data_IF_259817110122
#
_entry.id   IF_259817110122
#
_cell.length_a   1.000
_cell.length_b   1.000
_cell.length_c   1.000
_cell.angle_alpha   90.00
_cell.angle_beta   90.00
_cell.angle_gamma   90.00
#
_symmetry.space_group_name_H-M   'P 1'
#
loop_
_entity.id
_entity.type
_entity.pdbx_description
1 polymer ?
#
# COMPACT_ATOMS: atom_id res chain seq x y z
N UNK A 1 -3.01 0.14 18.64
CA UNK A 1 -4.02 -0.82 19.16
C UNK A 1 -5.76 -0.51 18.28
N UNK A 2 -5.12 0.98 17.76
CA UNK A 2 -6.22 1.08 16.92
C UNK A 2 -7.01 0.46 15.57
N UNK A 3 -5.25 0.46 15.10
CA UNK A 3 -5.14 0.07 13.61
C UNK A 3 -5.65 -1.15 13.60
N UNK A 4 -5.63 -2.27 14.35
CA UNK A 4 -5.73 -3.78 14.59
C UNK A 4 -7.12 -4.24 14.54
N UNK A 5 -7.76 -3.45 15.34
CA UNK A 5 -9.42 -3.39 15.44
C UNK A 5 -10.17 -2.91 14.04
N UNK A 6 -9.38 -1.65 14.04
CA UNK A 6 -10.42 -1.52 12.54
C UNK A 6 -9.87 -2.26 11.06
N UNK A 7 -8.95 -3.10 10.92
CA UNK A 7 -8.42 -3.37 10.42
C UNK A 7 -9.92 -4.63 10.50
N UNK A 8 -9.46 -5.46 11.33
CA UNK A 8 -10.41 -6.64 11.78
C UNK A 8 -11.74 -6.31 11.47
N UNK A 9 -12.29 -5.68 11.74
CA UNK A 9 -13.88 -4.78 11.31
C UNK A 9 -13.75 -4.59 10.13
N UNK A 10 -13.20 -4.00 9.39
CA UNK A 10 -13.44 -3.89 7.70
C UNK A 10 -12.90 -5.58 7.44
N UNK A 11 -12.17 -6.25 7.51
CA UNK A 11 -11.87 -7.24 7.12
C UNK A 11 -13.08 -8.72 7.47
N UNK A 12 -13.84 -8.76 8.30
CA UNK A 12 -15.02 -8.91 9.21
C UNK A 12 -16.06 -8.94 7.86
N UNK A 13 -16.46 -8.08 8.28
CA UNK A 13 -17.93 -6.97 7.33
C UNK A 13 -17.56 -6.47 5.79
N UNK A 14 -16.44 -6.30 5.08
CA UNK A 14 -16.70 -6.09 3.63
C UNK A 14 -16.03 -6.67 2.73
N UNK A 15 -15.69 -8.39 3.17
CA UNK A 15 -14.21 -9.57 2.65
C UNK A 15 -16.30 -10.35 2.20
N UNK A 16 -16.42 -10.74 1.15
CA UNK A 16 -17.32 -11.31 0.34
C UNK A 16 -16.51 -12.80 0.65
N UNK A 17 -17.80 -14.27 0.81
CA UNK A 17 -16.76 -15.32 1.43
C UNK A 17 -16.09 -16.10 0.15
N UNK A 18 -15.03 -16.15 0.21
CA UNK A 18 -13.90 -16.32 -0.75
C UNK A 18 -14.12 -17.69 -1.19
N UNK A 19 -14.37 -17.83 -2.67
CA UNK A 19 -15.13 -18.96 -3.63
C UNK A 19 -13.91 -20.10 -3.92
N UNK A 20 -14.26 -20.59 -4.19
CA UNK A 20 -13.13 -21.87 -4.96
C UNK A 20 -12.78 -21.39 -6.28
N UNK A 21 -11.85 -21.21 -6.96
CA UNK A 21 -11.31 -21.07 -8.13
C UNK A 21 -12.42 -22.04 -9.18
N UNK A 22 -13.07 -21.50 -10.16
CA UNK A 22 -13.39 -21.71 -11.35
C UNK A 22 -12.46 -21.80 -12.55
N UNK A 23 -12.22 -23.05 -13.31
CA UNK A 23 -11.77 -23.08 -14.25
C UNK A 23 -12.21 -23.46 -15.68
N UNK A 24 -12.90 -22.65 -15.92
CA UNK A 24 -13.48 -22.64 -17.55
C UNK A 24 -13.04 -23.17 -18.82
N UNK A 25 -12.92 -24.41 -19.07
CA UNK A 25 -12.21 -24.80 -20.99
C UNK A 25 -13.70 -24.62 -21.83
N UNK A 26 -13.67 -23.50 -22.31
CA UNK A 26 -13.96 -23.78 -23.86
C UNK A 26 -13.53 -24.12 -25.32
N UNK A 27 -13.71 -24.99 -25.59
CA UNK A 27 -13.80 -25.57 -26.77
C UNK A 27 -14.34 -24.89 -27.90
N UNK A 28 -13.54 -24.25 -28.52
CA UNK A 28 -13.69 -23.60 -29.79
C UNK A 28 -13.46 -24.26 -31.34
N UNK A 29 -14.76 -24.97 -32.12
CA UNK A 29 -14.55 -25.13 -33.41
C UNK A 29 -13.41 -24.11 -34.59
N UNK A 30 -12.23 -24.09 -35.16
CA UNK A 30 -12.46 -23.00 -36.28
C UNK A 30 -12.12 -23.92 -37.39
N UNK A 31 -13.15 -23.37 -38.32
CA UNK A 31 -13.43 -23.65 -39.51
C UNK A 31 -12.47 -22.67 -40.31
N UNK A 32 -11.82 -23.55 -41.10
CA UNK A 32 -10.71 -22.22 -42.69
C UNK A 32 -11.64 -22.65 -43.53
N UNK A 33 -12.40 -21.39 -44.23
CA UNK A 33 -12.58 -21.55 -45.64
C UNK A 33 -11.80 -20.47 -46.24
N UNK A 34 -12.07 -20.45 -47.91
CA UNK A 34 -11.35 -19.83 -48.94
C UNK A 34 -11.82 -17.96 -48.83
N UNK A 35 -12.90 -18.00 -48.41
CA UNK A 35 -13.67 -16.43 -47.97
C UNK A 35 -13.02 -15.96 -46.25
N UNK A 36 -12.28 -16.85 -45.53
CA UNK A 36 -11.21 -16.25 -44.24
C UNK A 36 -11.59 -17.08 -42.99
N UNK A 37 -11.34 -16.88 -41.82
CA UNK A 37 -11.10 -18.43 -40.53
C UNK A 37 -12.24 -17.36 -39.98
N UNK A 38 -13.72 -18.66 -39.78
CA UNK A 38 -14.53 -18.14 -39.41
C UNK A 38 -14.71 -19.71 -37.90
N UNK A 39 -14.88 -18.68 -36.79
CA UNK A 39 -14.97 -19.48 -35.30
C UNK A 39 -16.73 -19.38 -35.31
N UNK A 40 -17.71 -19.95 -35.70
CA UNK A 40 -19.02 -19.76 -35.28
C UNK A 40 -19.25 -21.57 -34.49
N UNK A 41 -18.79 -21.86 -34.39
CA UNK A 41 -19.30 -23.00 -33.44
C UNK A 41 -18.51 -23.43 -32.06
N UNK A 42 -19.59 -22.89 -30.96
CA UNK A 42 -18.67 -23.36 -29.24
C UNK A 42 -19.31 -24.57 -29.00
N UNK A 43 -18.56 -25.66 -28.85
CA UNK A 43 -18.74 -26.92 -28.77
C UNK A 43 -19.32 -27.56 -27.51
N UNK A 44 -18.83 -26.97 -26.53
CA UNK A 44 -18.98 -27.39 -25.10
C UNK A 44 -18.40 -26.06 -23.99
N UNK A 45 -19.15 -25.98 -23.35
CA UNK A 45 -18.16 -25.56 -21.78
C UNK A 45 -17.95 -26.09 -20.82
N UNK A 46 -16.81 -26.87 -20.40
CA UNK A 46 -17.10 -27.35 -18.92
C UNK A 46 -16.41 -26.62 -17.69
N UNK A 47 -17.21 -26.66 -17.01
CA UNK A 47 -16.73 -25.39 -15.74
C UNK A 47 -16.61 -26.51 -14.76
N UNK A 48 -15.39 -26.91 -14.25
CA UNK A 48 -14.90 -27.40 -12.84
C UNK A 48 -14.21 -26.55 -11.59
N UNK A 49 -14.59 -26.89 -10.44
CA UNK A 49 -13.77 -26.22 -9.30
C UNK A 49 -12.64 -26.97 -9.59
N UNK A 50 -11.94 -25.86 -8.96
CA UNK A 50 -10.11 -26.12 -8.93
C UNK A 50 -10.17 -26.99 -7.95
N UNK A 51 -8.94 -28.03 -8.05
CA UNK A 51 -8.51 -28.97 -7.05
C UNK A 51 -7.94 -28.16 -5.93
N UNK A 52 -7.92 -28.86 -4.89
CA UNK A 52 -7.67 -28.06 -3.97
C UNK A 52 -5.44 -27.67 -3.61
N UNK A 53 -6.07 -26.78 -2.96
CA UNK A 53 -4.18 -26.19 -3.06
C UNK A 53 -3.33 -27.07 -2.47
N UNK A 54 -2.26 -27.37 -3.08
CA UNK A 54 -1.64 -28.80 -2.22
C UNK A 54 -0.24 -27.66 -1.91
N UNK A 55 -0.10 -26.25 -2.12
CA UNK A 55 0.77 -25.59 -1.58
C UNK A 55 0.60 -23.91 -0.80
N UNK A 56 0.12 -23.83 -0.01
CA UNK A 56 0.05 -22.62 0.51
C UNK A 56 1.49 -21.37 0.38
N UNK A 57 0.94 -20.19 -0.23
CA UNK A 57 2.20 -19.64 -0.04
C UNK A 57 2.08 -18.33 1.19
N UNK A 58 3.42 -18.09 1.59
CA UNK A 58 3.72 -17.32 2.33
C UNK A 58 2.55 -15.88 2.48
N UNK A 59 1.62 -15.92 3.50
CA UNK A 59 0.74 -14.71 3.54
C UNK A 59 1.55 -13.49 4.46
N UNK A 60 2.00 -13.73 4.84
CA UNK A 60 2.56 -12.54 5.71
C UNK A 60 3.42 -11.69 4.93
N UNK A 61 4.62 -12.57 4.10
CA UNK A 61 5.66 -11.70 2.98
C UNK A 61 4.95 -10.83 2.61
N UNK A 62 3.71 -11.58 1.58
CA UNK A 62 3.12 -10.86 0.92
C UNK A 62 2.31 -9.77 1.41
N UNK A 63 1.68 -9.87 2.49
CA UNK A 63 0.68 -8.78 3.17
C UNK A 63 2.10 -7.44 3.53
N UNK A 64 3.36 -8.26 4.10
CA UNK A 64 4.25 -6.92 4.61
C UNK A 64 4.73 -6.22 3.50
N UNK A 65 5.08 -6.78 2.02
CA UNK A 65 5.21 -6.04 0.97
C UNK A 65 3.76 -5.14 0.59
N UNK A 66 2.86 -5.19 0.75
CA UNK A 66 1.62 -4.18 0.20
C UNK A 66 1.22 -3.35 1.17
N UNK A 67 1.53 -3.68 2.42
CA UNK A 67 1.12 -2.64 3.50
C UNK A 67 2.27 -2.21 4.72
N UNK A 68 3.27 -2.85 4.36
CA UNK A 68 4.83 -2.17 5.12
C UNK A 68 4.31 -2.40 6.77
N UNK A 69 3.51 -3.32 6.97
CA UNK A 69 3.65 -3.53 8.55
C UNK A 69 4.25 -4.54 8.93
N UNK A 70 4.91 -4.79 10.12
CA UNK A 70 5.44 -5.37 11.13
C UNK A 70 4.53 -6.89 10.65
N UNK A 71 5.16 -7.44 10.36
CA UNK A 71 4.67 -9.72 10.72
C UNK A 71 4.00 -9.69 11.94
N UNK A 72 4.35 -8.84 12.67
CA UNK A 72 3.54 -9.15 14.50
C UNK A 72 2.22 -8.85 14.31
N UNK A 73 1.78 -7.43 13.91
CA UNK A 73 0.82 -6.60 13.67
C UNK A 73 -0.18 -7.49 12.52
N UNK A 74 0.47 -7.67 11.28
CA UNK A 74 -0.40 -8.34 10.49
C UNK A 74 -0.93 -9.95 10.96
N UNK A 75 0.04 -11.00 11.44
CA UNK A 75 -0.44 -12.42 12.41
C UNK A 75 -1.39 -11.57 13.70
N UNK A 76 -1.43 -10.82 13.99
CA UNK A 76 -2.26 -10.36 15.41
C UNK A 76 -3.94 -10.20 14.51
N UNK A 77 -3.51 -9.28 13.45
CA UNK A 77 -4.83 -9.00 12.48
C UNK A 77 -5.24 -10.64 11.87
N UNK A 78 -4.49 -11.14 11.83
CA UNK A 78 -5.14 -12.17 11.13
C UNK A 78 -5.67 -13.29 12.02
N UNK A 79 -4.84 -13.76 13.11
CA UNK A 79 -5.89 -14.21 14.11
C UNK A 79 -7.25 -13.51 15.24
N UNK A 80 -7.17 -12.25 14.81
CA UNK A 80 -8.47 -11.55 15.31
C UNK A 80 -9.69 -11.70 14.70
N UNK A 81 -8.89 -11.82 13.06
CA UNK A 81 -9.91 -11.78 12.07
C UNK A 81 -10.95 -13.27 11.73
N UNK A 82 -10.47 -14.40 12.68
CA UNK A 82 -10.97 -15.69 12.62
C UNK A 82 -11.44 -15.99 11.37
N UNK A 83 -11.03 -15.85 9.88
CA UNK A 83 -11.33 -15.86 8.66
C UNK A 83 -9.95 -16.78 7.99
N UNK A 84 -9.14 -17.48 8.77
CA UNK A 84 -8.09 -18.01 7.77
C UNK A 84 -8.39 -19.37 7.32
N UNK A 85 -9.48 -20.06 7.88
CA UNK A 85 -10.12 -21.12 7.03
C UNK A 85 -10.14 -20.87 5.45
N UNK A 86 -10.86 -19.89 4.93
CA UNK A 86 -11.02 -19.39 3.75
C UNK A 86 -9.54 -19.11 2.76
N UNK A 87 -8.38 -19.06 3.52
CA UNK A 87 -7.49 -18.81 2.81
C UNK A 87 -6.64 -20.22 2.27
N UNK A 88 -7.37 -21.26 2.93
CA UNK A 88 -7.21 -22.81 2.25
C UNK A 88 -8.19 -22.74 1.00
N UNK A 89 -9.43 -22.05 0.79
CA UNK A 89 -10.04 -22.43 0.26
C UNK A 89 -9.42 -21.79 -1.45
N UNK A 90 -9.27 -20.84 -1.62
CA UNK A 90 -8.29 -19.49 -2.28
C UNK A 90 -7.32 -18.84 -1.86
N UNK A 91 -6.36 -19.03 -1.74
CA UNK A 91 -4.81 -18.20 -1.07
C UNK A 91 -4.98 -16.88 -1.58
N UNK A 92 -4.93 -17.21 -3.05
CA UNK A 92 -4.61 -15.51 -3.79
C UNK A 92 -5.85 -14.46 -3.38
N UNK A 93 -6.68 -15.31 -3.79
CA UNK A 93 -8.19 -13.95 -3.23
C UNK A 93 -7.78 -13.52 -1.89
N UNK A 94 -8.06 -14.50 -0.92
CA UNK A 94 -7.99 -14.42 0.02
C UNK A 94 -6.45 -12.86 0.87
N UNK A 95 -5.61 -13.24 0.30
CA UNK A 95 -4.41 -12.44 0.39
C UNK A 95 -4.76 -11.26 -0.11
N UNK A 96 -5.48 -11.23 -1.53
CA UNK A 96 -6.03 -9.36 -2.15
C UNK A 96 -6.61 -8.67 -1.35
N UNK A 97 -7.90 -9.79 -1.11
CA UNK A 97 -8.82 -8.92 0.10
C UNK A 97 -8.40 -8.58 1.18
N UNK A 98 -7.89 -9.71 2.01
CA UNK A 98 -7.43 -8.97 3.15
C UNK A 98 -5.94 -8.04 2.95
N UNK A 99 -5.18 -7.49 2.20
CA UNK A 99 -4.48 -6.34 1.74
C UNK A 99 -4.97 -5.33 1.22
N UNK A 100 -5.90 -5.21 0.90
CA UNK A 100 -6.92 -4.45 0.40
C UNK A 100 -7.80 -3.78 1.12
N UNK A 101 -8.06 -4.19 2.66
CA UNK A 101 -8.81 -3.76 3.97
C UNK A 101 -7.68 -3.39 4.63
N UNK A 102 -6.57 -4.08 4.93
CA UNK A 102 -5.94 -3.75 5.45
C UNK A 102 -5.49 -2.06 5.35
N UNK A 103 -4.85 -1.51 4.09
CA UNK A 103 -4.78 -0.77 3.18
C UNK A 103 -5.30 0.60 3.36
N UNK A 104 -7.00 0.26 3.04
CA UNK A 104 -8.10 1.15 3.24
C UNK A 104 -7.89 1.32 5.04
N UNK A 105 -7.77 0.42 5.85
CA UNK A 105 -7.79 0.79 7.24
C UNK A 105 -6.84 1.93 7.69
N UNK A 106 -5.40 1.43 7.03
CA UNK A 106 -4.57 2.87 7.08
C UNK A 106 -5.13 3.94 6.17
N UNK A 107 -5.59 4.09 5.77
CA UNK A 107 -5.64 5.09 4.78
C UNK A 107 -6.61 5.92 5.75
N UNK A 108 -7.80 5.30 5.88
CA UNK A 108 -8.23 6.10 7.04
C UNK A 108 -7.96 7.01 8.07
N UNK A 109 -6.66 5.86 9.12
CA UNK A 109 -6.32 6.32 10.10
C UNK A 109 -5.10 7.52 9.55
N UNK A 110 -4.70 7.33 8.55
CA UNK A 110 -3.84 8.47 7.61
C UNK A 110 -4.75 9.60 7.83
N UNK A 111 -5.79 9.43 7.20
CA UNK A 111 -6.77 10.66 6.75
C UNK A 111 -7.34 11.41 8.10
N UNK A 112 -7.53 10.40 9.33
CA UNK A 112 -7.81 11.52 10.49
C UNK A 112 -6.70 12.00 11.27
N UNK A 113 -5.67 11.74 11.12
CA UNK A 113 -4.15 12.11 11.55
C UNK A 113 -3.69 13.83 10.51
N UNK A 114 -4.32 14.18 9.60
CA UNK A 114 -4.43 15.19 8.89
C UNK A 114 -5.26 16.31 9.70
N UNK A 115 -4.31 17.29 10.35
CA UNK A 115 -4.92 18.55 10.99
C UNK A 115 -4.36 19.76 10.23
N UNK A 116 -6.06 20.26 9.59
CA UNK A 116 -5.58 21.65 8.22
C UNK A 116 -5.51 22.45 9.36
N UNK A 117 -3.91 23.00 9.27
CA UNK A 117 -3.49 24.53 9.99
C UNK A 117 -4.18 25.80 8.65
N UNK A 118 -5.20 26.12 8.98
CA UNK A 118 -5.62 27.47 8.11
C UNK A 118 -4.02 28.47 7.94
N UNK A 119 -3.02 28.14 7.10
CA UNK A 119 -2.62 29.19 6.28
C UNK A 119 -3.21 30.57 5.77
N UNK A 120 -3.28 31.52 6.34
CA UNK A 120 -4.28 32.62 5.74
C UNK A 120 -3.74 33.18 4.17
N UNK A 121 -4.88 32.82 3.09
CA UNK A 121 -4.55 33.45 1.90
C UNK A 121 -4.19 33.10 0.17
N UNK A 122 -3.63 31.40 0.51
CA UNK A 122 -3.94 31.49 -0.82
C UNK A 122 -4.64 29.60 -1.19
N UNK A 123 -5.98 30.28 -2.27
CA UNK A 123 -6.41 29.24 -2.73
C UNK A 123 -5.53 28.45 -4.10
N UNK A 124 -5.32 26.62 -3.80
CA UNK A 124 -4.79 26.34 -4.91
C UNK A 124 -5.40 24.95 -4.84
N UNK A 125 -6.26 24.58 -5.46
CA UNK A 125 -6.56 23.55 -6.13
C UNK A 125 -6.37 21.84 -5.67
N UNK A 126 -7.72 21.96 -4.88
CA UNK A 126 -7.63 20.61 -4.06
C UNK A 126 -6.87 18.93 -5.13
N UNK A 127 -7.18 19.18 -6.33
CA UNK A 127 -6.92 17.60 -7.39
C UNK A 127 -5.71 17.25 -7.22
N UNK A 128 -4.84 17.88 -6.93
CA UNK A 128 -3.05 17.43 -7.34
C UNK A 128 -2.66 17.21 -5.47
N UNK A 129 -2.95 18.05 -4.51
CA UNK A 129 -2.99 17.79 -2.91
C UNK A 129 -3.99 16.12 -2.28
N UNK A 130 -4.15 15.28 -3.07
CA UNK A 130 -4.75 14.02 -2.77
C UNK A 130 -3.79 13.25 -3.36
N UNK A 131 -3.85 13.02 -4.02
CA UNK A 131 -2.57 12.26 -4.87
C UNK A 131 -0.92 12.39 -4.60
N UNK A 132 -0.56 13.85 -3.89
CA UNK A 132 0.35 13.88 -3.73
C UNK A 132 0.54 13.64 -2.34
N UNK A 133 -0.01 13.89 -1.49
CA UNK A 133 -0.85 13.43 -0.32
C UNK A 133 -0.95 12.25 0.16
N UNK A 134 -1.28 11.13 -0.91
CA UNK A 134 -1.36 10.02 -0.63
C UNK A 134 0.05 8.85 -1.14
N UNK A 135 0.82 9.55 -1.73
CA UNK A 135 2.10 9.33 -2.17
C UNK A 135 3.40 9.56 -1.14
N UNK A 136 2.94 11.22 -1.03
CA UNK A 136 3.87 11.50 0.09
C UNK A 136 3.54 11.02 1.77
N UNK A 137 2.54 10.73 2.07
CA UNK A 137 2.15 10.47 3.39
C UNK A 137 2.96 8.89 3.86
N UNK A 138 2.85 8.22 2.46
CA UNK A 138 3.62 6.97 2.67
C UNK A 138 5.23 6.67 2.68
N UNK A 139 5.30 7.68 1.82
CA UNK A 139 6.96 8.23 2.10
C UNK A 139 7.31 9.08 3.49
N UNK A 140 6.52 9.97 3.96
CA UNK A 140 7.06 11.14 4.93
C UNK A 140 7.01 9.54 5.96
N UNK A 141 6.07 8.77 6.17
CA UNK A 141 5.79 7.39 7.24
C UNK A 141 7.81 6.80 7.30
N UNK A 142 8.05 6.49 6.38
CA UNK A 142 9.00 5.59 5.68
C UNK A 142 10.02 6.26 5.55
N UNK A 143 10.61 7.64 5.09
CA UNK A 143 12.10 8.13 4.91
C UNK A 143 12.08 9.53 5.95
N UNK A 144 12.01 9.43 7.15
CA UNK A 144 12.21 10.76 8.04
C UNK A 144 13.72 10.52 9.02
N UNK A 145 14.21 11.44 9.13
CA UNK A 145 15.25 11.73 9.74
C UNK A 145 14.87 12.48 11.16
N UNK A 146 14.99 11.52 12.32
CA UNK A 146 14.47 12.71 13.65
C UNK A 146 15.36 13.32 14.13
N UNK A 147 15.51 14.67 14.23
CA UNK A 147 16.37 15.43 14.62
C UNK A 147 16.35 15.39 15.96
N UNK A 148 18.02 15.19 16.83
CA UNK A 148 18.11 14.90 17.77
C UNK A 148 18.52 16.41 18.45
N UNK A 149 18.47 17.31 17.72
CA UNK A 149 18.74 18.34 18.54
C UNK A 149 18.01 19.43 17.81
N UNK A 150 17.10 19.52 18.65
CA UNK A 150 15.71 20.19 18.14
C UNK A 150 15.76 21.98 18.15
N UNK A 151 17.05 22.26 18.48
CA UNK A 151 17.44 23.82 18.80
C UNK A 151 17.59 24.09 17.28
N UNK A 152 18.44 23.44 16.89
CA UNK A 152 19.31 23.34 15.76
C UNK A 152 18.32 23.02 14.04
N UNK A 153 17.30 22.74 14.30
CA UNK A 153 16.26 22.77 13.55
C UNK A 153 15.12 23.22 13.63
N UNK A 154 14.62 24.24 12.16
CA UNK A 154 13.01 24.29 12.18
C UNK A 154 11.83 23.24 12.50
N UNK A 155 12.35 21.88 11.96
CA UNK A 155 10.78 20.54 11.97
C UNK A 155 12.09 19.65 12.80
N UNK A 156 10.97 19.00 13.93
CA UNK A 156 11.16 17.52 14.00
C UNK A 156 11.69 16.40 13.45
N UNK A 157 11.72 16.91 12.52
CA UNK A 157 11.55 15.58 11.64
C UNK A 157 12.35 15.82 10.24
N UNK A 158 13.07 15.47 9.21
CA UNK A 158 13.24 15.91 7.94
C UNK A 158 12.96 14.60 6.63
N UNK A 159 11.93 14.95 6.21
CA UNK A 159 12.28 14.02 5.17
C UNK A 159 13.55 13.70 3.95
N UNK A 160 14.10 12.65 3.82
CA UNK A 160 14.88 12.57 3.00
C UNK A 160 15.08 11.61 1.72
N UNK A 161 15.40 11.70 0.73
CA UNK A 161 15.81 10.96 -0.59
C UNK A 161 16.06 9.98 -1.03
N UNK A 162 16.95 9.83 -0.34
CA UNK A 162 18.70 9.03 -0.33
C UNK A 162 19.17 8.70 0.97
N UNK A 163 19.90 7.78 1.18
CA UNK A 163 20.86 7.36 2.24
C UNK A 163 22.20 8.38 2.63
N UNK A 164 22.17 9.11 1.18
CA UNK A 164 23.38 9.96 0.92
C UNK A 164 22.84 11.26 2.03
N UNK A 165 21.63 11.83 1.79
CA UNK A 165 20.64 13.00 2.51
C UNK A 165 20.36 12.74 4.19
N UNK A 166 20.15 11.05 4.14
CA UNK A 166 19.67 11.14 5.26
C UNK A 166 21.43 11.00 6.31
N UNK A 167 22.29 10.34 5.71
CA UNK A 167 23.87 11.02 6.68
C UNK A 167 24.25 12.15 6.39
N UNK A 168 23.45 12.89 5.70
CA UNK A 168 24.12 14.62 5.61
C UNK A 168 23.30 15.31 6.33
N UNK A 169 22.05 15.07 6.46
CA UNK A 169 21.39 15.23 8.19
C UNK A 169 22.15 14.96 9.25
N UNK A 170 22.11 13.98 9.53
CA UNK A 170 23.37 13.48 10.56
C UNK A 170 24.09 13.59 10.95
N UNK A 171 24.88 14.51 10.17
CA UNK A 171 26.30 14.82 10.23
C UNK A 171 25.89 15.89 10.42
N UNK A 172 25.44 17.36 9.84
CA UNK A 172 24.69 18.57 10.37
C UNK A 172 24.17 18.85 11.93
N UNK A 173 23.52 17.40 12.19
CA UNK A 173 22.74 17.67 13.28
C UNK A 173 24.01 17.04 14.54
N UNK A 174 24.81 16.97 14.48
CA UNK A 174 26.00 15.83 15.26
C UNK A 174 27.31 17.29 15.14
N UNK A 175 27.16 18.12 14.02
CA UNK A 175 28.33 18.71 14.19
C UNK A 175 27.83 20.66 15.40
N UNK A 176 28.77 20.59 16.00
CA UNK A 176 28.41 21.67 16.94
C UNK A 176 28.92 22.82 16.55
N UNK A 177 29.31 22.91 15.03
CA UNK A 177 29.77 24.41 13.89
C UNK A 177 28.45 24.86 13.83
N UNK A 178 27.63 23.82 13.54
CA UNK A 178 26.39 24.45 12.38
C UNK A 178 25.05 24.62 13.47
N UNK A 179 24.71 25.80 13.51
CA UNK A 179 23.60 26.13 14.53
C UNK A 179 22.12 25.99 14.06
N UNK A 180 22.16 25.84 12.78
CA UNK A 180 20.89 25.71 12.12
C UNK A 180 21.05 25.21 10.67
N UNK A 181 19.95 23.81 10.42
CA UNK A 181 20.01 23.72 8.98
C UNK A 181 18.69 23.74 8.44
N UNK A 182 18.35 23.30 7.27
CA UNK A 182 16.89 23.29 7.20
C UNK A 182 16.71 22.53 5.54
N UNK A 183 16.31 21.70 5.20
CA UNK A 183 15.69 20.92 4.28
C UNK A 183 15.06 21.65 3.52
N UNK A 184 15.39 22.69 1.77
CA UNK A 184 14.49 23.08 1.14
C UNK A 184 13.50 22.66 0.43
N UNK A 185 12.54 22.98 -0.08
CA UNK A 185 11.42 22.35 -0.72
C UNK A 185 11.97 21.81 -2.26
N UNK A 186 11.32 20.41 -2.75
CA UNK A 186 11.90 20.30 -4.00
C UNK A 186 11.68 21.16 -5.14
N UNK A 187 10.73 21.85 -4.90
CA UNK A 187 10.33 23.36 -5.85
C UNK A 187 11.04 23.91 -5.80
N UNK A 188 12.15 24.13 -5.13
CA UNK A 188 12.53 25.64 -4.57
C UNK A 188 14.41 25.04 -5.46
N UNK A 189 14.22 26.26 -6.76
CA UNK A 189 15.34 26.05 -7.04
C UNK A 189 16.43 27.36 -7.35
N UNK A 190 17.52 27.02 -6.80
CA UNK A 190 17.86 28.21 -7.25
C UNK A 190 19.22 27.87 -8.85
N UNK A 191 18.96 28.88 -9.33
CA UNK A 191 19.75 29.49 -11.08
C UNK A 191 21.40 29.16 -10.32
N UNK A 192 21.75 28.07 -11.11
CA UNK A 192 23.56 28.62 -11.13
C UNK A 192 23.65 29.26 -12.06
N UNK A 193 25.22 29.99 -12.11
CA UNK A 193 25.43 30.83 -13.08
C UNK A 193 26.70 29.57 -14.02
#
# INVERSE_FOLDING_TARGET
>A
PDLIARAVKRIKDNIEPIKAPRISTTVVEVDITDAGVSADRQITTRVRDAAQVQFLPDILAFLQKETELTRHTLAEILKTSSRLAEFKINPQAFMAAVAKEISRALHDLMLEGIQYERVADHHWEMSRIEQEAEQGIVRYLSNLYEVQNREKALFDAIEYDSEVERQFANDLDSNENVKLFVKLPSWFRIDTP
#
